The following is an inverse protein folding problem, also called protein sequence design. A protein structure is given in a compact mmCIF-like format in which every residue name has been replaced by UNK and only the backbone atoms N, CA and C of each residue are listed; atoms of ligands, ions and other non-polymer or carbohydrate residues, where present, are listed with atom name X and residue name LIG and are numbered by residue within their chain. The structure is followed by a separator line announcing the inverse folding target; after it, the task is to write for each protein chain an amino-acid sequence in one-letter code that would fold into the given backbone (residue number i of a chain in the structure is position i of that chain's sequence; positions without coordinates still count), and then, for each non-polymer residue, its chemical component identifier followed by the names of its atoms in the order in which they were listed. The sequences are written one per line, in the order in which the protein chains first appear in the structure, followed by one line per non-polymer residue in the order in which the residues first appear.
data_IF_109877201038
#
_entry.id   IF_109877201038
#
_cell.length_a   1.000
_cell.length_b   1.000
_cell.length_c   1.000
_cell.angle_alpha   90.00
_cell.angle_beta   90.00
_cell.angle_gamma   90.00
#
_symmetry.space_group_name_H-M   'P 1'
#
loop_
_entity.id
_entity.type
_entity.pdbx_description
1 polymer ?
#
# COMPACT_ATOMS: atom_id res chain seq x y z
N UNK A 1 16.58 -0.64 12.29
CA UNK A 1 15.33 -0.46 11.75
C UNK A 1 15.37 0.16 10.41
N UNK A 2 14.21 -0.48 9.36
CA UNK A 2 14.32 -0.42 8.12
C UNK A 2 13.46 0.68 8.07
N UNK A 3 13.79 2.03 7.22
CA UNK A 3 12.59 3.18 7.34
C UNK A 3 12.09 2.45 5.90
N UNK A 4 10.78 3.60 5.77
CA UNK A 4 9.74 3.13 4.37
C UNK A 4 10.62 4.50 3.52
N UNK A 5 9.87 3.57 2.76
CA UNK A 5 10.27 4.41 1.62
C UNK A 5 9.41 4.25 0.20
N UNK A 6 8.97 5.14 -0.78
CA UNK A 6 8.30 5.36 -1.84
C UNK A 6 9.06 6.36 -3.07
N UNK A 7 8.92 5.21 -4.20
CA UNK A 7 10.00 5.96 -5.19
C UNK A 7 11.09 6.96 -4.92
N UNK A 8 11.37 7.64 -4.65
CA UNK A 8 12.84 8.96 -4.64
C UNK A 8 12.29 9.26 -2.76
N UNK A 9 11.03 9.28 -2.04
CA UNK A 9 10.66 9.59 -0.73
C UNK A 9 10.84 8.83 0.05
N UNK A 10 11.75 9.05 0.78
CA UNK A 10 11.59 8.96 2.38
C UNK A 10 10.92 9.00 3.34
N UNK A 11 10.65 8.12 3.73
CA UNK A 11 9.16 8.99 4.98
C UNK A 11 10.44 9.28 6.41
N UNK A 12 10.44 10.60 6.52
CA UNK A 12 11.01 11.07 7.81
C UNK A 12 11.02 10.33 9.06
N UNK A 13 9.94 9.92 9.39
CA UNK A 13 9.58 8.90 10.66
C UNK A 13 8.74 7.74 10.10
N UNK A 14 8.87 5.98 10.47
CA UNK A 14 7.99 5.29 10.03
C UNK A 14 6.75 5.63 10.11
N UNK A 15 5.89 5.03 9.58
CA UNK A 15 4.13 5.43 9.44
C UNK A 15 3.93 4.44 11.39
N UNK A 16 3.39 5.15 12.27
CA UNK A 16 2.63 4.88 13.33
C UNK A 16 1.94 3.47 13.44
N UNK A 17 1.34 2.94 12.27
CA UNK A 17 0.24 2.06 11.50
C UNK A 17 0.70 1.24 10.23
N UNK A 18 0.37 -0.02 9.75
CA UNK A 18 0.83 0.11 8.46
C UNK A 18 0.14 -1.53 8.61
N UNK A 19 -0.89 -1.55 7.44
CA UNK A 19 -2.33 -2.38 7.83
C UNK A 19 -1.93 -2.86 6.28
N UNK A 20 -1.79 -4.32 5.79
CA UNK A 20 -1.60 -4.91 4.87
C UNK A 20 -3.07 -5.72 4.66
N UNK A 21 -3.67 -5.45 3.44
CA UNK A 21 -5.05 -6.32 2.98
C UNK A 21 -4.76 -7.14 1.79
N UNK A 22 -4.96 -8.34 2.20
CA UNK A 22 -4.32 -9.50 0.78
C UNK A 22 -6.02 -10.06 0.28
N UNK A 23 -6.37 -10.04 -1.14
CA UNK A 23 -7.56 -10.61 -1.48
C UNK A 23 -7.02 -11.12 -2.50
N UNK A 24 -8.20 -12.64 -2.35
CA UNK A 24 -7.75 -13.53 -3.18
C UNK A 24 -9.65 -13.42 -3.69
N UNK A 25 -9.77 -13.94 -5.31
CA UNK A 25 -11.41 -13.81 -5.33
C UNK A 25 -11.66 -15.93 -5.39
N UNK A 26 -12.66 -15.66 -5.10
CA UNK A 26 -13.38 -17.17 -5.32
C UNK A 26 -14.83 -17.02 -6.08
N UNK A 27 -14.86 -17.56 -7.24
CA UNK A 27 -16.54 -17.16 -8.31
C UNK A 27 -17.19 -19.37 -6.96
N UNK A 28 -18.04 -18.72 -7.13
CA UNK A 28 -18.84 -20.35 -6.04
C UNK A 28 -19.77 -20.22 -7.12
N UNK A 29 -20.29 -21.59 -7.29
CA UNK A 29 -21.37 -22.32 -8.33
C UNK A 29 -22.12 -22.82 -7.77
N UNK A 30 -23.17 -22.92 -8.01
CA UNK A 30 -24.16 -24.03 -7.59
C UNK A 30 -24.33 -25.08 -8.05
N UNK A 31 -24.06 -26.80 -8.00
CA UNK A 31 -24.21 -28.09 -8.57
C UNK A 31 -25.52 -28.32 -7.97
N UNK A 32 -26.83 -28.98 -8.44
CA UNK A 32 -27.95 -29.62 -8.32
C UNK A 32 -27.33 -30.80 -7.29
N UNK A 33 -27.68 -31.40 -6.52
CA UNK A 33 -27.18 -32.88 -5.83
C UNK A 33 -25.83 -32.71 -5.40
N UNK A 34 -24.67 -31.77 -5.96
CA UNK A 34 -23.12 -31.98 -5.79
C UNK A 34 -22.65 -30.50 -4.69
N UNK A 35 -23.70 -29.88 -4.34
CA UNK A 35 -23.67 -28.66 -3.38
C UNK A 35 -22.28 -27.38 -4.16
N UNK A 36 -22.13 -26.57 -3.53
CA UNK A 36 -21.20 -25.38 -4.39
C UNK A 36 -20.02 -25.94 -4.45
N UNK A 37 -19.80 -25.38 -5.54
CA UNK A 37 -18.59 -25.71 -6.75
C UNK A 37 -17.67 -24.03 -6.34
N UNK A 38 -16.31 -24.36 -5.48
CA UNK A 38 -15.97 -22.80 -5.84
C UNK A 38 -14.18 -23.01 -6.94
N UNK A 39 -14.16 -22.49 -7.12
CA UNK A 39 -13.01 -21.75 -8.14
C UNK A 39 -12.07 -20.59 -7.79
N UNK A 40 -10.95 -21.24 -6.98
CA UNK A 40 -9.98 -19.84 -6.67
C UNK A 40 -9.70 -19.01 -7.94
N UNK A 41 -10.11 -17.96 -8.28
CA UNK A 41 -9.62 -17.27 -9.59
C UNK A 41 -8.17 -16.29 -8.98
N UNK A 42 -7.82 -16.77 -8.14
CA UNK A 42 -6.26 -15.76 -7.62
C UNK A 42 -6.31 -14.87 -7.20
N UNK A 43 -4.89 -14.51 -6.72
CA UNK A 43 -4.97 -13.11 -6.57
C UNK A 43 -5.56 -11.60 -6.77
N UNK A 44 -6.48 -11.31 -6.19
CA UNK A 44 -7.32 -9.90 -6.52
C UNK A 44 -6.28 -8.84 -6.48
N UNK A 45 -6.04 -8.07 -5.28
CA UNK A 45 -4.83 -7.21 -4.64
C UNK A 45 -4.59 -7.62 -3.71
N UNK A 46 -3.24 -6.86 -3.27
CA UNK A 46 -2.68 -6.71 -2.25
C UNK A 46 -2.71 -4.72 -2.06
N UNK A 47 -3.60 -4.85 -0.86
CA UNK A 47 -3.43 -3.03 -0.58
C UNK A 47 -2.65 -2.97 0.99
N UNK A 48 -1.43 -1.72 0.70
CA UNK A 48 -0.91 -1.60 1.77
C UNK A 48 -1.36 -0.04 2.64
N UNK A 49 -1.54 0.20 3.33
CA UNK A 49 -2.10 1.34 4.04
C UNK A 49 -0.96 1.80 5.17
N UNK A 50 -0.53 3.00 5.00
CA UNK A 50 0.77 3.55 5.83
C UNK A 50 -0.24 4.58 6.63
N UNK A 51 -0.39 4.76 8.17
CA UNK A 51 -1.22 5.91 8.71
C UNK A 51 0.22 6.37 9.45
N UNK A 52 0.21 8.00 9.67
CA UNK A 52 1.26 8.48 10.75
C UNK A 52 1.06 9.97 10.69
N UNK A 53 2.69 10.51 10.99
CA UNK A 53 2.63 11.97 10.88
C UNK A 53 3.77 12.87 10.74
N UNK A 54 3.43 13.61 9.55
CA UNK A 54 4.70 14.46 9.41
C UNK A 54 4.27 15.96 10.28
N UNK A 55 5.83 16.44 10.93
CA UNK A 55 5.81 16.97 12.07
C UNK A 55 6.62 18.26 11.18
N UNK A 56 6.64 19.59 12.57
CA UNK A 56 7.27 20.61 11.96
C UNK A 56 6.83 21.47 10.67
N UNK A 57 8.06 22.69 10.72
CA UNK A 57 7.38 23.83 9.79
C UNK A 57 7.60 23.04 8.28
N UNK A 58 8.13 21.92 8.03
CA UNK A 58 8.07 21.09 6.73
C UNK A 58 7.07 20.29 6.72
N UNK A 59 6.27 19.77 7.62
CA UNK A 59 5.17 19.23 7.27
C UNK A 59 4.05 19.11 6.11
N UNK A 60 4.06 20.05 5.71
CA UNK A 60 3.14 20.67 4.77
C UNK A 60 4.11 20.30 3.45
N UNK A 61 5.63 20.39 3.40
CA UNK A 61 6.03 20.33 2.24
C UNK A 61 6.56 18.35 1.95
N UNK A 62 6.41 18.09 3.13
CA UNK A 62 6.58 16.51 2.89
C UNK A 62 5.50 16.03 2.84
N UNK A 63 4.34 16.39 3.01
CA UNK A 63 3.67 15.40 2.42
C UNK A 63 3.10 16.39 0.87
N UNK A 64 3.44 17.01 0.19
CA UNK A 64 3.31 17.35 -1.05
C UNK A 64 4.69 16.93 -1.77
N UNK A 65 5.59 16.49 -1.27
CA UNK A 65 6.52 15.84 -1.81
C UNK A 65 5.53 14.22 -1.62
N UNK A 66 5.05 13.75 -1.25
CA UNK A 66 4.67 12.48 -1.44
C UNK A 66 3.38 12.67 -2.59
N UNK A 67 2.59 13.55 -2.39
CA UNK A 67 1.16 14.00 -3.02
C UNK A 67 1.67 13.66 -4.49
N UNK A 68 3.49 14.78 -4.74
CA UNK A 68 3.69 14.59 -6.19
C UNK A 68 3.89 13.58 -7.15
N UNK A 69 4.06 12.37 -6.15
CA UNK A 69 5.06 11.16 -6.11
C UNK A 69 2.96 10.65 -7.01
N UNK A 70 2.22 11.12 -5.78
CA UNK A 70 0.93 10.62 -6.53
C UNK A 70 0.21 10.75 -8.10
N UNK A 71 0.30 11.75 -8.31
CA UNK A 71 0.44 12.57 -9.60
C UNK A 71 1.01 11.76 -11.06
N UNK A 72 1.77 11.10 -10.35
CA UNK A 72 2.98 10.11 -11.60
C UNK A 72 1.95 8.73 -11.82
N UNK A 73 1.70 8.61 -13.34
CA UNK A 73 0.85 7.11 -13.10
C UNK A 73 1.43 6.14 -13.32
N UNK A 74 3.06 5.86 -12.70
CA UNK A 74 3.49 4.80 -12.75
C UNK A 74 3.50 4.13 -11.47
N UNK A 75 3.66 3.01 -11.23
CA UNK A 75 4.03 1.94 -10.00
C UNK A 75 5.58 2.57 -9.59
N UNK A 76 6.03 2.27 -8.06
CA UNK A 76 7.29 2.61 -7.92
C UNK A 76 7.31 1.18 -7.13
N UNK A 77 8.84 1.13 -6.28
CA UNK A 77 9.31 1.06 -5.55
C UNK A 77 8.96 0.99 -3.56
N UNK A 78 8.13 0.51 -3.26
CA UNK A 78 7.45 0.90 -1.98
C UNK A 78 8.30 -0.16 -0.94
N UNK A 79 9.43 0.18 -0.14
CA UNK A 79 9.95 -0.36 1.06
C UNK A 79 8.69 -0.45 1.82
N UNK A 80 8.62 -0.92 2.84
CA UNK A 80 7.81 -1.54 4.04
C UNK A 80 8.46 -2.21 5.21
N UNK A 81 8.47 -1.38 5.73
CA UNK A 81 9.26 -2.17 7.59
C UNK A 81 8.50 -3.00 7.78
N UNK A 82 9.43 -4.51 8.16
CA UNK A 82 8.88 -5.73 8.53
C UNK A 82 8.13 -6.54 7.45
N UNK A 83 8.27 -6.07 6.02
CA UNK A 83 7.59 -6.74 5.36
C UNK A 83 8.32 -6.55 3.69
N UNK A 84 9.39 -5.94 3.45
CA UNK A 84 10.21 -5.79 2.53
C UNK A 84 9.92 -4.62 1.66
N UNK A 85 10.17 -5.21 -0.19
CA UNK A 85 10.23 -4.05 -1.20
C UNK A 85 9.13 -4.68 -1.78
N UNK A 86 8.19 -3.86 -2.28
CA UNK A 86 7.32 -4.43 -3.52
C UNK A 86 7.02 -3.13 -4.63
N UNK A 87 6.64 -3.26 -5.44
CA UNK A 87 6.37 -2.36 -6.54
C UNK A 87 5.44 -1.92 -6.51
N UNK A 88 4.58 -0.55 -5.69
CA UNK A 88 3.06 -0.51 -5.82
C UNK A 88 2.46 0.89 -6.93
N UNK A 89 1.31 1.77 -6.59
CA UNK A 89 0.91 2.47 -7.30
C UNK A 89 0.59 2.78 -5.81
N UNK A 90 0.66 4.68 -5.67
CA UNK A 90 -0.12 5.21 -4.45
C UNK A 90 -1.05 5.70 -5.03
N UNK A 91 -2.14 4.88 -4.03
CA UNK A 91 -3.82 5.07 -5.18
C UNK A 91 -4.74 5.86 -4.46
N UNK A 92 -4.56 6.14 -3.05
CA UNK A 92 -5.08 7.30 -2.10
C UNK A 92 -4.02 7.90 -0.95
N UNK A 93 -4.39 9.33 -0.75
CA UNK A 93 -3.42 10.20 0.04
C UNK A 93 -4.46 10.81 0.44
N UNK A 94 -4.21 10.83 1.92
CA UNK A 94 -5.34 11.76 3.11
C UNK A 94 -4.60 12.64 3.91
N UNK A 95 -4.66 13.73 4.19
CA UNK A 95 -4.40 15.05 4.97
C UNK A 95 -5.37 14.52 6.43
N UNK A 96 -5.21 14.70 7.42
CA UNK A 96 -5.65 15.85 8.61
C UNK A 96 -4.90 16.49 9.40
N UNK A 97 -5.26 17.70 9.84
CA UNK A 97 -4.13 18.55 10.46
C UNK A 97 -5.07 19.77 11.31
N UNK A 98 -4.42 20.21 12.03
CA UNK A 98 -4.30 21.61 12.85
C UNK A 98 -4.27 22.68 11.81
N UNK A 99 -5.05 23.69 12.14
CA UNK A 99 -5.13 25.36 11.54
C UNK A 99 -3.49 25.73 11.29
N UNK A 100 -3.01 25.45 12.05
CA UNK A 100 -1.32 25.84 12.24
C UNK A 100 -0.55 25.41 11.25
N UNK A 101 -0.85 23.50 11.03
CA UNK A 101 -0.02 23.05 9.52
C UNK A 101 0.92 22.54 10.26
N UNK A 102 1.62 22.63 11.57
CA UNK A 102 3.01 22.03 12.10
C UNK A 102 2.97 20.69 12.54
N UNK A 103 1.62 20.09 12.42
CA UNK A 103 1.27 18.35 12.91
C UNK A 103 0.25 18.16 11.67
N UNK A 104 0.87 17.15 10.71
CA UNK A 104 -0.20 16.84 9.66
C UNK A 104 -0.20 15.18 9.62
N UNK A 105 -1.26 14.32 10.33
CA UNK A 105 -1.67 13.33 10.08
C UNK A 105 -2.03 12.73 8.35
N UNK A 106 -1.09 12.13 7.94
CA UNK A 106 -1.21 11.53 7.12
C UNK A 106 -2.31 9.89 6.62
N UNK A 107 -2.60 9.73 5.89
CA UNK A 107 -2.89 8.09 5.56
C UNK A 107 -2.56 8.16 3.75
N UNK A 108 -1.59 7.07 3.82
CA UNK A 108 -1.38 6.61 2.09
C UNK A 108 -2.23 5.05 2.24
N UNK A 109 -2.61 5.02 0.90
CA UNK A 109 -3.05 3.92 0.25
C UNK A 109 -1.67 3.58 -0.54
N UNK A 110 -1.39 2.16 -0.64
CA UNK A 110 -0.84 1.64 -1.87
C UNK A 110 -1.53 0.26 -2.39
N UNK A 111 -1.69 0.05 -3.83
CA UNK A 111 -2.12 -1.11 -4.25
C UNK A 111 -0.71 -1.76 -4.86
N UNK A 112 -0.42 -3.04 -4.46
CA UNK A 112 0.64 -3.55 -5.61
C UNK A 112 0.35 -3.87 -6.45
N UNK A 113 1.37 -3.23 -7.70
CA UNK A 113 1.39 -4.31 -8.56
C UNK A 113 2.14 -5.65 -9.03
N UNK A 114 0.45 -6.64 -8.86
CA UNK A 114 0.94 -8.12 -8.55
C UNK A 114 1.15 -8.57 -10.67
N UNK A 115 2.35 -9.01 -10.74
CA UNK A 115 2.78 -9.13 -12.22
C UNK A 115 1.86 -10.55 -12.11
N UNK A 116 1.20 -10.80 -13.79
CA UNK A 116 0.59 -12.00 -13.79
C UNK A 116 1.61 -13.08 -13.91
N UNK A 117 2.61 -13.26 -13.75
CA UNK A 117 4.04 -13.99 -13.62
C UNK A 117 4.02 -14.45 -11.85
N UNK A 118 3.29 -13.51 -10.98
CA UNK A 118 3.14 -13.55 -9.61
C UNK A 118 2.41 -14.84 -9.23
N UNK A 119 1.79 -15.40 -10.16
CA UNK A 119 0.25 -16.32 -9.85
C UNK A 119 0.92 -17.94 -9.14
N UNK A 120 2.00 -18.00 -9.52
CA UNK A 120 2.70 -19.32 -9.24
C UNK A 120 3.09 -19.26 -8.09
N UNK A 121 3.00 -18.00 -7.04
CA UNK A 121 3.41 -18.72 -5.51
C UNK A 121 4.73 -18.52 -4.83
N UNK A 122 5.95 -17.87 -5.73
CA UNK A 122 6.69 -17.75 -5.81
C UNK A 122 7.75 -16.80 -4.96
N UNK A 123 7.69 -15.99 -4.94
CA UNK A 123 7.91 -14.61 -3.67
C UNK A 123 7.82 -14.77 -2.21
N UNK A 124 7.60 -16.00 -1.63
CA UNK A 124 8.08 -16.22 0.19
C UNK A 124 9.36 -16.98 -0.10
N UNK A 125 10.21 -17.01 -0.88
CA UNK A 125 11.80 -17.53 -0.62
C UNK A 125 12.59 -16.26 0.17
N UNK A 126 12.78 -16.29 1.50
CA UNK A 126 13.59 -15.92 2.08
C UNK A 126 15.04 -16.23 1.13
#
# INVERSE_FOLDING_TARGET
MTTMSYKTFSFPHNPEKITVSTETRIATAHCPEYGPIHQNLGLARRVIRAEGYFYGENAKAQYAALETLMWQSTAGLLRVPGMGVVVAYLTALNMTGEGDGTVLRYTAEFTELIASTDREGTRYVD
#
